data_IF_580892344837
#
_entry.id   IF_580892344837
#
_cell.length_a   1.000
_cell.length_b   1.000
_cell.length_c   1.000
_cell.angle_alpha   90.00
_cell.angle_beta   90.00
_cell.angle_gamma   90.00
#
_symmetry.space_group_name_H-M   'P 1'
#
loop_
_entity.id
_entity.type
_entity.pdbx_description
1 polymer ?
#
# COMPACT_ATOMS: atom_id res chain seq x y z
N UNK A 1 30.22 15.57 -58.85
CA UNK A 1 28.97 14.48 -58.97
C UNK A 1 28.87 13.97 -57.25
N UNK A 2 28.19 14.15 -56.84
CA UNK A 2 27.53 14.15 -55.15
C UNK A 2 27.78 12.53 -54.67
N UNK A 3 28.10 12.16 -53.41
CA UNK A 3 27.63 11.55 -52.57
C UNK A 3 27.67 11.51 -51.47
N UNK A 4 26.94 12.36 -50.33
CA UNK A 4 27.22 12.32 -48.95
C UNK A 4 26.26 11.60 -48.63
N UNK A 5 27.33 10.69 -47.69
CA UNK A 5 26.01 9.33 -46.41
C UNK A 5 25.56 9.79 -45.49
N UNK A 6 24.58 10.22 -45.53
CA UNK A 6 24.00 10.78 -44.05
C UNK A 6 23.62 9.39 -43.04
N UNK A 7 24.39 9.59 -42.32
CA UNK A 7 24.25 8.78 -41.04
C UNK A 7 23.32 9.53 -40.22
N UNK A 8 21.83 9.21 -39.82
CA UNK A 8 20.85 9.08 -38.70
C UNK A 8 21.67 8.89 -37.58
N UNK A 9 21.75 9.85 -36.65
CA UNK A 9 22.07 9.84 -35.32
C UNK A 9 20.74 10.42 -34.45
N UNK A 10 20.29 8.66 -34.90
CA UNK A 10 18.96 8.42 -34.01
C UNK A 10 19.67 8.97 -32.38
N UNK A 11 19.47 10.47 -31.82
CA UNK A 11 19.18 10.54 -30.44
C UNK A 11 18.14 9.23 -29.46
N UNK A 12 18.16 8.15 -28.92
CA UNK A 12 17.55 7.36 -27.90
C UNK A 12 17.00 8.71 -26.92
N UNK A 13 15.82 8.99 -27.70
CA UNK A 13 14.69 9.19 -26.37
C UNK A 13 14.99 8.19 -24.84
N UNK A 14 15.47 8.77 -24.45
CA UNK A 14 15.23 8.16 -22.71
C UNK A 14 13.74 8.40 -22.51
N UNK A 15 13.30 7.34 -22.79
CA UNK A 15 12.12 7.06 -22.51
C UNK A 15 11.87 6.52 -20.46
N UNK A 16 11.92 7.96 -20.10
CA UNK A 16 11.16 8.06 -18.40
C UNK A 16 10.10 7.09 -18.69
N UNK A 17 10.12 5.93 -18.31
CA UNK A 17 9.17 5.16 -18.32
C UNK A 17 8.74 5.32 -16.61
N UNK A 18 7.37 5.75 -16.46
CA UNK A 18 7.37 6.36 -15.15
C UNK A 18 6.96 5.03 -14.26
N UNK A 19 7.44 4.46 -13.14
CA UNK A 19 8.16 3.42 -12.12
C UNK A 19 6.65 2.17 -12.67
N UNK A 20 7.21 1.47 -13.40
CA UNK A 20 5.98 0.33 -14.09
C UNK A 20 4.91 0.12 -12.64
N UNK A 21 3.91 0.35 -13.36
CA UNK A 21 2.47 0.06 -12.16
C UNK A 21 2.20 -1.33 -11.81
N UNK A 22 3.23 -1.75 -10.47
CA UNK A 22 3.81 -2.80 -9.95
C UNK A 22 2.23 -2.89 -9.08
N UNK A 23 1.20 -3.46 -9.56
CA UNK A 23 0.74 -4.16 -8.75
C UNK A 23 0.10 -3.29 -8.30
N UNK A 24 -1.10 -3.04 -8.61
CA UNK A 24 -3.01 -2.68 -8.10
C UNK A 24 -3.29 -3.94 -7.96
N UNK A 25 -3.04 -4.87 -6.81
CA UNK A 25 -3.63 -6.07 -6.46
C UNK A 25 -4.81 -5.76 -5.84
N UNK A 26 -5.86 -6.81 -6.50
CA UNK A 26 -7.12 -6.67 -6.68
C UNK A 26 -7.75 -7.64 -5.54
N UNK A 27 -7.37 -7.76 -4.24
CA UNK A 27 -7.49 -8.41 -3.33
C UNK A 27 -6.87 -7.44 -1.61
N UNK A 28 -7.37 -6.81 -1.35
CA UNK A 28 -7.45 -6.55 0.02
C UNK A 28 -5.92 -5.81 0.59
N UNK A 29 -5.89 -4.42 0.41
CA UNK A 29 -4.65 -3.90 0.88
C UNK A 29 -5.49 -3.49 1.91
N UNK A 30 -4.22 -4.49 2.92
CA UNK A 30 -4.45 -4.72 4.43
C UNK A 30 -3.34 -3.44 5.03
N UNK A 31 -3.83 -3.18 6.33
CA UNK A 31 -2.56 -2.23 7.19
C UNK A 31 -0.97 -3.03 7.26
N UNK A 32 -1.07 -4.05 6.62
CA UNK A 32 0.37 -4.56 6.02
C UNK A 32 0.79 -4.56 4.81
N UNK A 33 0.72 -3.17 4.29
CA UNK A 33 0.76 -2.97 3.22
C UNK A 33 2.20 -1.93 3.03
N UNK A 34 3.16 -1.69 2.43
CA UNK A 34 4.31 0.10 2.32
C UNK A 34 3.83 0.35 1.27
N UNK A 35 4.01 2.38 1.17
CA UNK A 35 3.44 2.76 0.15
C UNK A 35 4.49 3.45 -0.47
N UNK A 36 4.37 3.53 -1.45
CA UNK A 36 5.41 4.56 -2.48
C UNK A 36 5.96 5.84 -1.74
N UNK A 37 4.49 6.55 -1.70
CA UNK A 37 4.66 7.64 -0.29
C UNK A 37 4.11 7.76 1.35
N UNK A 38 4.59 8.86 2.20
CA UNK A 38 3.59 8.44 3.32
C UNK A 38 2.37 9.11 3.18
N UNK A 39 1.44 9.78 1.96
CA UNK A 39 0.97 10.29 1.70
C UNK A 39 0.04 8.86 1.06
N UNK A 40 0.44 7.92 0.51
CA UNK A 40 -0.55 7.25 -0.20
C UNK A 40 -0.79 6.26 1.44
N UNK A 41 0.33 5.76 2.18
CA UNK A 41 0.19 5.34 3.10
C UNK A 41 -1.32 6.02 4.41
N UNK A 42 -1.31 7.36 4.48
CA UNK A 42 -1.74 8.00 5.34
C UNK A 42 -3.29 7.75 4.71
N UNK A 43 -3.63 7.92 3.15
CA UNK A 43 -4.76 8.00 3.10
C UNK A 43 -5.16 6.76 2.40
N UNK A 44 -4.56 5.76 2.57
CA UNK A 44 -4.58 4.36 2.71
C UNK A 44 -5.44 4.11 4.32
N UNK A 45 -4.72 4.40 5.23
CA UNK A 45 -4.77 4.19 6.68
C UNK A 45 -6.28 4.98 6.93
N UNK A 46 -6.29 5.83 6.75
CA UNK A 46 -7.74 6.92 6.60
C UNK A 46 -8.55 5.90 6.41
N UNK A 47 -8.79 5.53 4.95
CA UNK A 47 -10.04 5.13 4.24
C UNK A 47 -10.18 3.50 5.25
N UNK A 48 -9.00 2.66 5.26
CA UNK A 48 -9.48 1.65 5.79
C UNK A 48 -10.23 1.38 6.90
N UNK A 49 -9.71 2.54 8.16
CA UNK A 49 -10.37 2.83 8.97
C UNK A 49 -12.02 3.07 9.44
N UNK A 50 -11.87 4.92 7.95
CA UNK A 50 -12.92 4.72 8.11
C UNK A 50 -14.50 3.76 7.72
N UNK A 51 -13.67 3.24 6.80
CA UNK A 51 -14.91 1.67 6.00
C UNK A 51 -15.03 0.58 7.32
N UNK A 52 -14.28 0.78 8.15
CA UNK A 52 -14.14 -0.09 9.57
C UNK A 52 -15.44 0.17 9.96
N UNK A 53 -14.98 1.60 10.04
CA UNK A 53 -15.59 2.28 11.58
C UNK A 53 -17.43 1.72 10.84
N UNK A 54 -17.39 2.60 10.02
CA UNK A 54 -18.83 2.74 9.44
C UNK A 54 -19.70 1.44 9.14
N UNK A 55 -18.88 0.35 8.61
CA UNK A 55 -19.05 -0.99 8.66
C UNK A 55 -19.72 -1.81 9.86
N UNK A 56 -18.77 -1.61 11.00
CA UNK A 56 -18.85 -1.68 12.33
C UNK A 56 -20.13 -1.01 12.98
N UNK A 57 -20.54 0.30 12.60
CA UNK A 57 -21.63 1.25 12.45
C UNK A 57 -23.00 0.70 12.24
N UNK A 58 -23.10 0.11 10.88
CA UNK A 58 -23.96 -0.24 9.97
C UNK A 58 -24.55 -1.72 10.18
N UNK A 59 -23.48 -2.48 10.76
CA UNK A 59 -23.82 -4.16 11.16
C UNK A 59 -24.33 -3.66 12.05
N UNK A 60 -24.17 -3.11 13.38
CA UNK A 60 -24.78 -3.09 14.80
C UNK A 60 -26.44 -2.29 14.37
N UNK A 61 -26.39 -1.51 13.76
CA UNK A 61 -27.85 -1.19 13.20
C UNK A 61 -28.46 -2.06 12.17
N UNK A 62 -28.45 -2.85 11.33
CA UNK A 62 -29.13 -3.92 10.84
C UNK A 62 -29.05 -5.18 12.17
N UNK A 63 -27.99 -5.32 12.94
CA UNK A 63 -28.58 -6.57 13.72
C UNK A 63 -30.33 -5.86 14.72
N UNK A 64 -29.67 -4.72 15.21
CA UNK A 64 -30.86 -4.29 15.92
C UNK A 64 -32.19 -3.99 15.36
N UNK A 65 -32.18 -3.81 14.04
CA UNK A 65 -33.20 -4.36 12.79
C UNK A 65 -33.92 -5.59 13.12
N UNK A 66 -32.99 -6.56 13.61
CA UNK A 66 -33.49 -7.70 13.56
C UNK A 66 -33.16 -8.76 12.29
N UNK A 67 -32.12 -7.92 11.38
CA UNK A 67 -31.70 -8.89 10.30
C UNK A 67 -31.09 -9.59 10.60
N UNK A 68 -30.66 -10.98 10.12
CA UNK A 68 -30.28 -11.98 10.19
C UNK A 68 -28.53 -11.69 9.94
N UNK A 69 -27.43 -12.72 10.83
CA UNK A 69 -26.68 -11.89 10.90
C UNK A 69 -25.45 -12.25 9.84
N UNK A 70 -25.42 -13.23 8.79
CA UNK A 70 -25.08 -13.15 8.02
C UNK A 70 -25.54 -12.28 6.53
N UNK A 71 -27.06 -11.93 6.65
CA UNK A 71 -27.42 -10.99 5.97
C UNK A 71 -26.59 -9.48 5.92
N UNK A 72 -26.86 -9.32 7.28
CA UNK A 72 -26.54 -7.86 7.98
C UNK A 72 -24.97 -7.82 7.89
N UNK A 73 -23.96 -8.82 7.63
CA UNK A 73 -22.48 -8.50 7.24
C UNK A 73 -22.08 -8.53 5.95
N UNK A 74 -23.19 -8.70 5.23
CA UNK A 74 -23.21 -9.11 3.88
C UNK A 74 -23.42 -7.70 3.10
N UNK A 75 -24.93 -7.16 3.72
CA UNK A 75 -25.24 -6.08 3.57
C UNK A 75 -24.28 -4.43 3.87
N UNK A 76 -23.42 -4.97 5.34
CA UNK A 76 -22.77 -3.50 5.71
C UNK A 76 -21.31 -3.51 5.13
N UNK A 77 -20.68 -4.82 4.79
CA UNK A 77 -19.75 -4.79 3.65
C UNK A 77 -19.84 -4.46 2.51
N UNK A 78 -21.04 -4.28 1.58
CA UNK A 78 -21.56 -3.56 0.26
C UNK A 78 -21.52 -2.10 0.58
N UNK A 79 -22.13 -1.56 1.24
CA UNK A 79 -22.32 -0.18 2.06
C UNK A 79 -21.24 0.80 2.11
N UNK A 80 -20.78 0.00 3.20
CA UNK A 80 -19.36 0.18 3.56
C UNK A 80 -18.24 0.42 2.74
N UNK A 81 -17.92 -0.41 2.06
CA UNK A 81 -16.84 -1.01 1.10
C UNK A 81 -15.75 -1.26 1.63
N UNK A 82 -15.83 -2.20 2.75
CA UNK A 82 -15.13 -3.10 3.65
C UNK A 82 -13.92 -3.23 3.38
N UNK A 83 -14.17 -4.41 2.22
CA UNK A 83 -13.54 -5.10 1.51
C UNK A 83 -12.88 -4.56 -0.18
N UNK A 84 -13.40 -3.74 -0.75
CA UNK A 84 -12.71 -2.99 -1.81
C UNK A 84 -11.55 -2.81 -1.83
N UNK A 85 -10.60 -2.21 -2.92
CA UNK A 85 -9.58 -1.65 -2.88
C UNK A 85 -9.50 -0.14 -2.58
N UNK A 86 -8.55 0.17 -2.05
CA UNK A 86 -8.18 1.79 -2.54
C UNK A 86 -7.01 1.77 -3.15
N UNK A 87 -7.69 2.95 -4.07
CA UNK A 87 -6.76 3.58 -5.17
C UNK A 87 -5.51 4.82 -4.65
N UNK A 88 -4.25 3.35 -4.45
CA UNK A 88 -3.00 4.02 -3.86
C UNK A 88 -1.82 3.41 -3.72
N UNK A 89 -1.42 4.28 -4.40
CA UNK A 89 0.54 3.27 -4.47
C UNK A 89 0.93 2.42 -3.51
N UNK A 90 0.27 1.58 -3.00
CA UNK A 90 0.96 0.51 -1.96
C UNK A 90 1.20 -0.87 -2.86
N UNK A 91 1.68 -1.52 -1.82
CA UNK A 91 1.83 -3.18 -1.97
C UNK A 91 2.19 -3.78 -1.05
N UNK A 92 1.08 -5.38 -0.83
CA UNK A 92 1.89 -5.98 0.23
C UNK A 92 3.11 -6.19 0.38
N UNK A 93 3.30 -5.78 2.00
CA UNK A 93 4.59 -6.55 3.14
C UNK A 93 4.82 -7.68 2.67
N UNK A 94 5.91 -8.82 2.45
CA UNK A 94 6.39 -9.76 2.40
C UNK A 94 6.40 -10.60 3.52
N UNK A 95 5.00 -10.99 4.39
CA UNK A 95 4.94 -11.90 5.75
C UNK A 95 6.23 -12.62 6.24
N UNK A 96 7.64 -12.09 5.78
CA UNK A 96 8.75 -12.83 6.04
C UNK A 96 9.66 -11.61 6.53
N UNK A 97 10.57 -11.32 6.23
CA UNK A 97 11.63 -10.23 6.54
C UNK A 97 11.47 -9.24 5.11
N UNK A 98 11.37 -8.07 6.04
CA UNK A 98 11.88 -6.50 5.59
C UNK A 98 13.27 -5.64 5.87
N UNK A 99 14.03 -5.18 5.48
CA UNK A 99 15.12 -4.45 6.60
C UNK A 99 14.18 -2.54 6.77
N UNK A 100 14.16 -2.12 8.01
CA UNK A 100 13.91 -0.71 8.16
C UNK A 100 15.13 0.67 7.96
N UNK A 101 14.92 1.05 7.36
CA UNK A 101 15.88 2.39 7.17
C UNK A 101 15.19 3.47 8.59
N UNK A 102 16.16 3.56 9.24
CA UNK A 102 15.90 4.04 10.48
C UNK A 102 16.34 5.13 10.10
N UNK A 103 17.18 5.71 9.58
CA UNK A 103 18.42 6.99 9.27
C UNK A 103 17.34 8.22 8.26
N UNK A 104 16.26 8.26 9.34
CA UNK A 104 15.15 9.40 9.27
C UNK A 104 13.70 9.20 9.54
N UNK A 105 13.81 8.86 11.12
CA UNK A 105 12.53 8.51 11.54
C UNK A 105 12.11 9.49 12.53
N UNK A 106 12.02 10.52 11.85
CA UNK A 106 11.13 12.04 12.65
C UNK A 106 10.29 12.20 11.79
N UNK A 107 8.41 11.94 12.63
CA UNK A 107 7.27 11.92 12.44
C UNK A 107 6.73 10.45 12.15
N UNK A 108 6.88 9.27 12.94
CA UNK A 108 6.28 8.13 13.34
C UNK A 108 5.96 7.00 12.06
N UNK A 109 6.59 7.46 11.11
CA UNK A 109 6.70 6.74 10.18
C UNK A 109 8.66 6.21 9.34
N UNK A 110 8.53 4.89 9.05
CA UNK A 110 9.60 4.08 8.44
C UNK A 110 9.84 3.55 7.24
N UNK A 111 10.49 3.82 6.36
CA UNK A 111 11.00 3.14 5.23
C UNK A 111 11.46 1.60 5.30
N UNK A 112 10.91 0.68 5.03
CA UNK A 112 10.85 -0.60 4.41
C UNK A 112 11.56 -1.15 3.17
N UNK A 113 12.25 -2.08 3.41
CA UNK A 113 12.60 -2.82 1.83
C UNK A 113 12.81 -3.91 1.91
N UNK A 114 12.03 -4.59 1.23
CA UNK A 114 12.10 -6.26 0.90
C UNK A 114 12.64 -6.33 -0.30
N UNK A 115 13.57 -7.32 0.33
CA UNK A 115 14.26 -8.15 -1.22
C UNK A 115 14.09 -8.41 -2.31
N UNK A 116 14.40 -7.58 -3.10
CA UNK A 116 14.08 -7.35 -4.45
C UNK A 116 13.18 -6.02 -4.76
N UNK A 117 12.79 -5.28 -4.40
CA UNK A 117 12.29 -3.86 -3.74
C UNK A 117 13.63 -2.72 -4.85
N UNK A 118 13.29 -2.27 -5.88
CA UNK A 118 14.53 -1.47 -6.35
C UNK A 118 14.17 0.04 -5.30
N UNK A 119 13.21 0.33 -4.86
CA UNK A 119 12.86 1.77 -3.69
C UNK A 119 12.40 1.22 -2.66
N UNK A 120 12.35 1.89 -1.40
CA UNK A 120 11.84 1.49 -0.47
C UNK A 120 10.18 1.56 -0.42
N UNK A 121 9.66 0.92 0.48
CA UNK A 121 7.89 2.04 0.54
C UNK A 121 7.29 2.60 2.35
N UNK A 122 6.93 3.06 2.05
CA UNK A 122 6.70 4.26 3.56
C UNK A 122 5.50 3.39 4.45
N UNK A 123 5.25 3.27 5.75
CA UNK A 123 4.61 2.76 6.59
C UNK A 123 4.57 3.15 7.67
N UNK A 124 3.80 3.09 8.58
CA UNK A 124 3.36 3.43 10.14
C UNK A 124 4.26 3.01 11.08
N UNK A 125 5.20 3.25 12.00
CA UNK A 125 5.91 2.72 13.25
C UNK A 125 5.33 1.82 13.84
N UNK A 126 4.06 2.14 14.52
CA UNK A 126 2.69 1.39 15.24
C UNK A 126 2.51 0.36 14.46
N UNK A 127 2.79 0.00 13.26
CA UNK A 127 1.93 -1.61 12.60
C UNK A 127 3.17 -2.50 12.52
N UNK A 128 4.65 -2.49 12.93
CA UNK A 128 5.35 -3.24 12.90
C UNK A 128 5.42 -4.05 14.31
N UNK A 129 5.55 -3.75 15.40
CA UNK A 129 5.34 -4.46 16.54
C UNK A 129 4.37 -5.69 16.87
N UNK A 130 3.31 -5.39 15.88
CA UNK A 130 1.83 -6.56 15.61
C UNK A 130 2.30 -7.34 15.22
N UNK A 131 3.03 -7.32 13.90
CA UNK A 131 3.05 -8.46 13.00
C UNK A 131 4.33 -9.12 12.42
N UNK A 132 5.19 -7.91 12.56
CA UNK A 132 7.00 -8.23 12.81
C UNK A 132 7.17 -8.73 13.77
N UNK A 133 8.21 -9.67 14.10
CA UNK A 133 8.50 -10.20 15.76
C UNK A 133 10.26 -9.47 15.44
N UNK A 134 10.07 -8.50 16.74
CA UNK A 134 11.50 -7.74 16.62
C UNK A 134 12.70 -8.50 16.35
N UNK A 135 13.36 -8.32 14.46
CA UNK A 135 14.62 -8.68 14.70
C UNK A 135 14.95 -7.87 13.16
N UNK A 136 14.50 -6.60 13.88
CA UNK A 136 15.20 -5.22 13.61
C UNK A 136 15.92 -4.87 15.13
N UNK A 137 17.45 -5.27 14.50
CA UNK A 137 18.54 -4.94 15.51
C UNK A 137 18.66 -3.64 14.82
N UNK A 138 19.06 -2.84 15.41
CA UNK A 138 19.18 -1.51 14.49
C UNK A 138 20.31 -0.64 14.74
N UNK A 139 21.29 -2.02 14.17
CA UNK A 139 23.07 -1.27 13.94
C UNK A 139 23.49 -2.09 13.21
N UNK A 140 23.51 -1.53 11.85
CA UNK A 140 24.66 -1.76 11.23
C UNK A 140 25.14 -0.12 10.41
#
# INVERSE_FOLDING_TARGET
MKFQILGLLVIGLLVFAPPSAEARTKAGITPLAACATKQDWKTLNETLNTRAFAYDTTFIDLIKKGVDKRKAARDARRETRKAQPVDVNCRALPGRRVTLDDKGGWSGYVCVRARGWKNCGWIHKGYFPRFFRATSDPTV
#
